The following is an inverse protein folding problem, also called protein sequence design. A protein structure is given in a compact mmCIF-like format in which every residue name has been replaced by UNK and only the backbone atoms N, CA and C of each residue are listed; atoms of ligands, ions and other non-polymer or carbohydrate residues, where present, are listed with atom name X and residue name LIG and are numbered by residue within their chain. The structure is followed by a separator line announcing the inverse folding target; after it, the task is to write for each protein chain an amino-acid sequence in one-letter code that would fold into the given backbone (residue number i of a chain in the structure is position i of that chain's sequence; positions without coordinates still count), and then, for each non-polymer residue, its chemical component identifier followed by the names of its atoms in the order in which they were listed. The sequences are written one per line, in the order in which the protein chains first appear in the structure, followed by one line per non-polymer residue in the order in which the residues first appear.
data_IF_877343776758
#
_entry.id   IF_877343776758
#
_cell.length_a   1.000
_cell.length_b   1.000
_cell.length_c   1.000
_cell.angle_alpha   90.00
_cell.angle_beta   90.00
_cell.angle_gamma   90.00
#
_symmetry.space_group_name_H-M   'P 1'
#
loop_
_entity.id
_entity.type
_entity.pdbx_description
1 polymer ?
#
# COMPACT_ATOMS: atom_id res chain seq x y z
N UNK A 1 11.99 1.77 21.35
CA UNK A 1 10.81 1.10 22.89
C UNK A 1 11.43 0.28 23.13
N UNK A 2 12.43 0.48 24.08
CA UNK A 2 12.19 -0.06 25.18
C UNK A 2 11.21 0.17 25.96
N UNK A 3 10.37 -1.22 25.62
CA UNK A 3 9.03 -1.13 26.91
C UNK A 3 8.39 -0.47 27.07
N UNK A 4 6.86 -0.02 26.27
CA UNK A 4 6.00 0.75 26.25
C UNK A 4 5.21 -0.76 27.51
N UNK A 5 5.83 -0.30 29.03
CA UNK A 5 5.60 -1.73 30.26
C UNK A 5 4.50 -0.79 31.04
N UNK A 6 3.37 -0.04 30.69
CA UNK A 6 2.09 0.57 31.58
C UNK A 6 1.09 0.78 30.81
N UNK A 7 0.11 0.53 31.17
CA UNK A 7 -1.06 0.75 30.45
C UNK A 7 -1.02 2.77 30.16
N UNK A 8 -0.14 3.04 31.04
CA UNK A 8 -0.29 4.46 30.70
C UNK A 8 0.39 5.33 29.50
N UNK A 9 1.56 4.26 29.26
CA UNK A 9 2.09 4.47 28.17
C UNK A 9 2.01 4.08 26.86
N UNK A 10 1.30 3.39 26.68
CA UNK A 10 0.69 2.56 25.74
C UNK A 10 -0.63 3.85 25.27
N UNK A 11 -1.50 4.14 26.25
CA UNK A 11 -2.45 5.25 25.99
C UNK A 11 -1.89 6.69 25.44
N UNK A 12 -1.08 6.74 26.20
CA UNK A 12 -0.52 8.40 25.93
C UNK A 12 0.31 8.19 24.23
N UNK A 13 0.94 7.23 23.54
CA UNK A 13 1.67 6.91 22.68
C UNK A 13 0.49 6.82 21.42
N UNK A 14 -0.85 5.79 22.34
CA UNK A 14 -2.04 5.95 21.11
C UNK A 14 -2.53 7.50 20.66
N UNK A 15 -2.61 8.18 21.52
CA UNK A 15 -3.14 9.54 21.81
C UNK A 15 -2.16 10.24 20.62
N UNK A 16 -1.22 10.28 21.26
CA UNK A 16 0.13 10.73 20.32
C UNK A 16 -0.25 10.72 18.83
N UNK A 17 -0.12 8.75 18.72
CA UNK A 17 -0.49 8.17 17.07
C UNK A 17 -1.46 8.92 16.65
N UNK A 18 -2.61 9.14 17.01
CA UNK A 18 -4.15 9.99 16.52
C UNK A 18 -3.72 11.21 16.50
N UNK A 19 -3.16 11.68 17.36
CA UNK A 19 -3.01 13.72 17.06
C UNK A 19 -2.09 13.54 15.77
N UNK A 20 -0.76 12.86 15.69
CA UNK A 20 0.12 12.98 14.25
C UNK A 20 -0.76 12.38 13.12
N UNK A 21 -1.42 11.40 12.95
CA UNK A 21 -2.52 10.92 12.01
C UNK A 21 -2.98 11.62 11.72
N UNK A 22 -3.94 12.85 12.59
CA UNK A 22 -4.98 14.09 12.18
C UNK A 22 -4.27 14.82 11.33
N UNK A 23 -2.76 15.35 11.80
CA UNK A 23 -2.19 16.34 11.43
C UNK A 23 -1.52 15.75 9.92
N UNK A 24 -1.03 15.19 10.01
CA UNK A 24 -0.70 14.53 8.30
C UNK A 24 -1.94 14.09 7.83
N UNK A 25 -3.25 13.93 7.74
CA UNK A 25 -4.12 13.76 6.89
C UNK A 25 -4.70 15.33 6.73
N UNK A 26 -4.97 15.86 8.10
CA UNK A 26 -5.16 17.59 7.12
C UNK A 26 -4.54 18.68 6.36
N UNK A 27 -3.10 18.18 6.62
CA UNK A 27 -2.08 18.41 5.83
C UNK A 27 -2.46 17.77 3.97
N UNK A 28 -2.75 17.08 4.37
CA UNK A 28 -3.12 16.09 2.64
C UNK A 28 -4.51 16.72 1.88
N UNK A 29 -5.43 16.98 2.82
CA UNK A 29 -6.73 17.68 2.68
C UNK A 29 -6.32 18.93 2.39
N UNK A 30 -5.48 19.63 2.76
CA UNK A 30 -5.33 21.18 2.13
C UNK A 30 -4.92 21.19 0.66
N UNK A 31 -4.24 20.01 0.00
CA UNK A 31 -4.00 19.93 -1.28
C UNK A 31 -5.00 19.07 -2.14
N UNK A 32 -5.41 18.20 -1.33
CA UNK A 32 -6.14 16.57 -2.23
C UNK A 32 -7.90 17.26 -1.74
N UNK A 33 -8.43 16.93 -2.88
CA UNK A 33 -9.95 17.32 -2.62
C UNK A 33 -10.38 15.80 -2.85
N UNK A 34 -11.48 15.76 -2.35
CA UNK A 34 -13.00 14.62 -2.40
C UNK A 34 -12.25 13.32 -2.00
N UNK A 35 -10.70 12.80 -1.57
CA UNK A 35 -10.40 11.43 -1.80
C UNK A 35 -10.18 10.99 -0.06
N UNK A 36 -10.52 11.73 0.47
CA UNK A 36 -10.63 11.15 1.94
C UNK A 36 -10.41 9.44 2.72
N UNK A 37 -11.05 8.53 1.45
CA UNK A 37 -10.88 7.27 1.99
C UNK A 37 -9.71 6.51 1.07
N UNK A 38 -9.24 7.34 0.22
CA UNK A 38 -8.35 6.79 -0.22
C UNK A 38 -6.55 6.97 0.78
N UNK A 39 -6.86 8.75 0.85
CA UNK A 39 -6.18 9.12 2.28
C UNK A 39 -5.89 8.60 3.19
N UNK A 40 -6.94 7.91 3.83
CA UNK A 40 -7.37 6.93 5.06
C UNK A 40 -6.27 5.45 4.83
N UNK A 41 -6.63 5.48 3.61
CA UNK A 41 -5.83 4.23 2.99
C UNK A 41 -4.53 3.79 2.89
N UNK A 42 -4.15 5.22 2.32
CA UNK A 42 -2.67 5.11 1.89
C UNK A 42 -2.17 5.51 3.08
N UNK A 43 -2.52 6.29 4.32
CA UNK A 43 -1.94 6.47 5.68
C UNK A 43 -1.74 5.50 5.96
N UNK A 44 -2.45 4.22 6.16
CA UNK A 44 -3.30 3.33 6.95
C UNK A 44 -2.07 2.19 6.34
N UNK A 45 -1.84 2.00 5.10
CA UNK A 45 -1.12 0.92 4.84
C UNK A 45 0.46 1.60 5.13
N UNK A 46 0.85 2.85 5.11
CA UNK A 46 1.93 3.73 5.50
C UNK A 46 2.63 3.40 7.22
N UNK A 47 1.52 3.90 7.90
CA UNK A 47 1.38 2.82 9.28
C UNK A 47 1.45 1.71 9.88
N UNK A 48 1.35 0.80 8.68
CA UNK A 48 1.40 -0.91 8.97
C UNK A 48 2.51 -1.19 7.90
N UNK A 49 3.57 -0.47 7.56
CA UNK A 49 4.44 -0.47 6.71
C UNK A 49 4.38 -1.06 5.30
N UNK A 50 2.95 -1.00 4.52
CA UNK A 50 2.99 -1.72 3.84
C UNK A 50 2.74 -0.80 2.49
N UNK A 51 2.97 -1.71 1.52
CA UNK A 51 2.66 -1.07 -0.05
C UNK A 51 1.02 -1.06 -0.56
N UNK A 52 0.82 0.11 -1.38
CA UNK A 52 -0.27 0.60 -1.83
C UNK A 52 -0.59 0.20 -3.44
N UNK A 53 -1.27 0.05 -4.04
CA UNK A 53 -2.03 -0.30 -5.86
C UNK A 53 -2.66 0.53 -5.49
N UNK A 54 -3.03 1.67 -6.35
CA UNK A 54 -3.75 2.89 -6.38
C UNK A 54 -4.48 2.40 -8.53
N UNK A 55 -5.56 2.56 -8.03
CA UNK A 55 -6.24 1.59 -9.65
C UNK A 55 -7.25 2.74 -9.70
N UNK A 56 -7.32 3.47 -10.90
CA UNK A 56 -8.31 4.41 -11.54
C UNK A 56 -7.73 5.49 -12.64
N UNK A 57 -8.57 6.03 -13.29
CA UNK A 57 -8.19 6.88 -14.49
C UNK A 57 -7.17 7.83 -14.28
N UNK A 58 -6.44 8.19 -15.45
CA UNK A 58 -5.45 9.36 -15.09
C UNK A 58 -6.20 10.66 -14.89
N UNK A 59 -5.66 11.88 -14.28
CA UNK A 59 -5.81 12.61 -14.16
C UNK A 59 -6.25 13.24 -12.85
N UNK A 60 -6.93 12.09 -12.13
CA UNK A 60 -7.20 12.31 -11.08
C UNK A 60 -6.38 12.75 -9.76
N UNK A 61 -5.55 13.39 -9.96
CA UNK A 61 -4.39 13.78 -8.68
C UNK A 61 -3.69 12.83 -8.05
N UNK A 62 -3.61 11.61 -8.33
CA UNK A 62 -2.83 10.81 -8.14
C UNK A 62 -1.39 11.20 -7.28
N UNK A 63 -0.58 11.71 -8.37
CA UNK A 63 0.59 12.49 -8.32
C UNK A 63 0.59 13.32 -7.47
N UNK A 64 -0.22 13.66 -6.89
CA UNK A 64 -0.40 15.41 -6.32
C UNK A 64 -0.38 14.43 -5.07
N UNK A 65 -1.37 13.40 -4.61
CA UNK A 65 -1.56 12.81 -2.94
C UNK A 65 -0.35 12.64 -3.02
N UNK A 66 0.45 11.71 -3.79
CA UNK A 66 1.85 11.25 -3.47
C UNK A 66 3.14 12.30 -3.04
N UNK A 67 3.01 12.91 -3.90
CA UNK A 67 3.77 14.48 -3.64
C UNK A 67 3.65 15.37 -2.30
N UNK A 68 1.91 15.17 -1.61
CA UNK A 68 1.70 16.11 -0.82
C UNK A 68 1.98 15.22 0.46
N UNK A 69 2.01 13.65 0.31
CA UNK A 69 2.27 12.38 1.44
C UNK A 69 3.93 13.21 1.76
N UNK A 70 4.90 12.70 0.76
CA UNK A 70 6.48 13.14 0.94
C UNK A 70 6.52 14.06 1.54
N UNK A 71 5.75 15.59 1.29
CA UNK A 71 5.86 16.88 1.95
C UNK A 71 5.24 16.80 3.57
N UNK A 72 4.44 16.48 3.58
CA UNK A 72 3.67 16.10 4.98
C UNK A 72 4.46 15.78 6.04
N UNK A 73 5.41 14.29 5.48
CA UNK A 73 5.91 13.90 6.05
C UNK A 73 7.96 13.67 6.67
N UNK A 74 7.97 15.14 5.62
CA UNK A 74 9.46 15.20 5.66
C UNK A 74 10.27 14.41 4.71
N UNK A 75 9.92 13.56 4.27
CA UNK A 75 9.96 11.93 3.66
C UNK A 75 10.49 12.30 2.14
N UNK A 76 11.81 11.91 1.80
CA UNK A 76 12.41 11.68 0.72
C UNK A 76 11.36 10.79 -0.73
N UNK A 77 10.98 11.72 -1.63
CA UNK A 77 10.06 11.55 -2.64
C UNK A 77 10.60 11.39 -4.05
N UNK A 78 10.26 10.13 -4.90
CA UNK A 78 10.80 10.20 -5.97
C UNK A 78 9.93 9.50 -6.75
N UNK A 79 9.43 10.38 -8.59
CA UNK A 79 8.51 9.14 -9.36
C UNK A 79 8.79 8.64 -10.44
N UNK A 80 8.98 7.61 -10.72
CA UNK A 80 9.43 6.33 -11.81
C UNK A 80 8.22 6.19 -12.56
N UNK A 81 7.65 6.79 -13.93
CA UNK A 81 7.12 6.55 -15.02
C UNK A 81 7.59 5.23 -15.96
N UNK A 82 6.69 4.49 -15.53
CA UNK A 82 6.42 3.10 -16.52
C UNK A 82 6.38 2.95 -17.65
N UNK A 83 7.05 2.77 -18.34
CA UNK A 83 7.34 2.91 -20.06
C UNK A 83 7.56 1.19 -20.46
N UNK A 84 7.18 1.05 -21.50
CA UNK A 84 8.07 -0.50 -22.10
C UNK A 84 9.22 -0.38 -22.46
N UNK A 85 9.82 0.81 -23.04
CA UNK A 85 11.50 0.77 -22.80
C UNK A 85 11.87 0.55 -21.42
N UNK A 86 11.22 0.79 -20.29
CA UNK A 86 12.09 1.14 -19.49
C UNK A 86 12.64 -0.18 -18.88
N UNK A 87 14.22 -0.30 -18.34
CA UNK A 87 15.06 -1.28 -17.90
C UNK A 87 14.89 -1.40 -16.64
N UNK A 88 15.24 -2.43 -15.89
CA UNK A 88 15.65 -2.55 -14.37
C UNK A 88 16.36 -1.90 -13.83
N UNK A 89 17.47 -1.77 -14.68
CA UNK A 89 18.57 -0.50 -14.14
C UNK A 89 18.20 0.80 -13.71
N UNK A 90 17.06 1.46 -14.61
CA UNK A 90 16.63 2.91 -14.67
C UNK A 90 15.52 2.79 -13.04
N UNK A 91 15.58 1.72 -12.27
CA UNK A 91 15.33 1.81 -11.33
C UNK A 91 15.93 1.63 -10.24
N UNK A 92 16.46 0.88 -9.69
CA UNK A 92 17.04 0.08 -9.22
C UNK A 92 18.46 0.96 -9.28
N UNK A 93 19.04 1.49 -10.13
CA UNK A 93 20.31 2.07 -10.02
C UNK A 93 21.50 0.65 -11.12
N UNK A 94 22.96 1.31 -11.12
CA UNK A 94 23.75 0.82 -12.07
C UNK A 94 25.29 1.26 -11.55
N UNK A 95 26.41 0.10 -11.85
CA UNK A 95 27.99 0.62 -11.54
C UNK A 95 28.61 1.21 -12.77
N UNK A 96 28.69 2.56 -12.70
CA UNK A 96 29.47 3.28 -13.87
C UNK A 96 30.80 2.67 -13.39
N UNK A 97 31.71 3.39 -14.17
CA UNK A 97 32.88 3.20 -14.25
C UNK A 97 33.36 4.92 -13.85
N UNK A 98 33.52 5.44 -13.04
CA UNK A 98 34.47 6.62 -12.73
C UNK A 98 36.08 6.95 -12.42
N UNK A 99 36.43 7.69 -13.96
CA UNK A 99 37.61 8.07 -13.65
C UNK A 99 37.94 9.30 -12.78
N UNK A 100 38.85 9.37 -11.85
CA UNK A 100 39.23 10.12 -10.88
C UNK A 100 40.89 10.29 -11.35
N UNK A 101 41.49 11.65 -11.28
CA UNK A 101 42.78 12.10 -10.97
C UNK A 101 43.13 11.68 -9.84
N UNK A 102 44.02 10.66 -10.07
CA UNK A 102 45.07 10.17 -8.34
C UNK A 102 45.89 11.11 -8.06
N UNK A 103 45.89 11.18 -6.65
CA UNK A 103 47.17 11.82 -5.87
C UNK A 103 48.83 11.45 -6.50
N UNK A 104 49.27 12.32 -8.07
CA UNK A 104 50.52 11.58 -8.48
C UNK A 104 50.23 11.87 -9.86
N UNK A 105 48.83 12.54 -10.56
CA UNK A 105 48.70 12.69 -11.61
C UNK A 105 48.55 11.24 -12.70
N UNK A 106 48.07 10.41 -11.90
CA UNK A 106 48.01 9.01 -13.04
C UNK A 106 45.73 9.12 -13.20
N UNK A 107 45.48 8.80 -13.95
CA UNK A 107 43.84 8.14 -13.79
C UNK A 107 43.73 6.87 -13.15
N UNK A 108 42.87 7.22 -11.94
CA UNK A 108 42.27 5.90 -11.64
C UNK A 108 40.47 5.83 -12.01
N UNK A 109 40.71 4.30 -12.28
CA UNK A 109 39.26 3.73 -13.00
C UNK A 109 38.48 3.32 -11.50
N UNK A 110 37.51 3.62 -10.88
CA UNK A 110 36.88 3.21 -10.20
C UNK A 110 35.45 2.58 -10.61
N UNK A 111 34.85 1.32 -10.12
CA UNK A 111 33.51 1.22 -10.04
C UNK A 111 32.50 1.96 -8.98
N UNK A 112 31.85 2.64 -9.25
CA UNK A 112 30.48 3.40 -8.81
C UNK A 112 29.32 2.95 -8.44
N UNK A 113 28.11 2.84 -7.97
CA UNK A 113 27.01 2.14 -7.99
C UNK A 113 26.51 3.42 -8.00
N UNK A 114 25.74 3.94 -8.96
CA UNK A 114 25.09 5.03 -8.82
C UNK A 114 23.49 4.45 -8.67
N UNK A 115 22.95 5.20 -7.23
CA UNK A 115 21.38 4.75 -7.35
C UNK A 115 20.48 4.95 -7.91
N UNK A 116 19.45 4.23 -8.36
CA UNK A 116 18.40 4.67 -9.04
C UNK A 116 17.05 5.86 -8.38
N UNK A 117 15.90 5.34 -8.85
CA UNK A 117 14.93 6.74 -8.25
C UNK A 117 14.38 5.45 -6.96
N UNK A 118 14.59 3.90 -6.47
CA UNK A 118 13.99 3.67 -5.71
C UNK A 118 14.44 3.80 -4.38
N UNK A 119 15.66 4.29 -4.38
CA UNK A 119 16.26 4.81 -3.27
C UNK A 119 15.75 5.76 -2.56
N UNK A 120 14.76 6.41 -2.70
CA UNK A 120 13.64 7.20 -1.75
C UNK A 120 12.72 6.61 -0.85
N UNK A 121 12.48 7.40 0.24
CA UNK A 121 11.76 6.63 0.93
C UNK A 121 9.71 6.37 0.68
N UNK A 122 9.85 7.36 -0.21
CA UNK A 122 7.89 7.43 -1.37
C UNK A 122 8.65 7.19 -2.46
N UNK A 123 8.29 6.05 -3.00
CA UNK A 123 8.28 6.11 -4.51
C UNK A 123 6.80 5.78 -5.34
N UNK A 124 6.45 6.37 -5.83
CA UNK A 124 5.61 6.40 -7.09
C UNK A 124 5.95 5.70 -8.05
N UNK A 125 5.79 4.71 -8.32
CA UNK A 125 5.58 3.49 -9.64
C UNK A 125 4.15 4.16 -10.38
N UNK A 126 4.53 5.11 -11.58
CA UNK A 126 3.49 5.30 -12.16
C UNK A 126 3.31 4.35 -13.35
N UNK A 127 1.54 4.38 -13.63
CA UNK A 127 1.62 3.07 -14.78
C UNK A 127 2.34 1.91 -14.62
N UNK A 128 2.61 1.03 -13.62
CA UNK A 128 3.40 -0.23 -13.03
C UNK A 128 3.10 -1.19 -14.38
N UNK A 129 1.46 -1.54 -15.10
CA UNK A 129 0.99 -2.12 -15.86
C UNK A 129 1.72 -1.62 -17.15
N UNK A 130 2.43 -0.55 -17.77
CA UNK A 130 2.94 -0.28 -19.36
C UNK A 130 4.49 -0.86 -19.24
N UNK A 131 5.25 -1.37 -18.36
CA UNK A 131 6.70 -1.31 -18.52
C UNK A 131 6.33 -3.51 -18.17
N UNK A 132 7.50 -4.15 -19.12
CA UNK A 132 7.91 -5.45 -19.02
C UNK A 132 7.29 -5.66 -18.17
N UNK A 133 7.54 -7.66 -17.59
CA UNK A 133 7.56 -7.98 -16.56
C UNK A 133 8.36 -8.08 -15.47
N UNK A 134 9.90 -7.83 -16.42
CA UNK A 134 11.10 -8.01 -15.91
C UNK A 134 11.72 -6.96 -15.05
N UNK A 135 10.91 -5.90 -15.10
CA UNK A 135 10.98 -4.51 -14.76
C UNK A 135 9.93 -4.39 -13.76
N UNK A 136 8.65 -4.81 -13.60
CA UNK A 136 7.94 -4.92 -12.93
C UNK A 136 8.51 -5.66 -11.82
N UNK A 137 8.72 -6.96 -12.01
CA UNK A 137 9.67 -7.57 -10.84
C UNK A 137 11.10 -7.27 -10.37
N UNK A 138 11.93 -6.62 -11.10
CA UNK A 138 12.10 -5.54 -9.68
C UNK A 138 12.28 -4.44 -9.01
N UNK A 139 10.99 -4.00 -9.09
CA UNK A 139 10.22 -3.01 -8.22
C UNK A 139 9.46 -4.42 -7.08
N UNK A 140 9.21 -5.09 -7.13
CA UNK A 140 8.44 -6.00 -6.61
C UNK A 140 8.92 -6.76 -5.49
N UNK A 141 10.45 -7.16 -6.31
CA UNK A 141 11.32 -7.91 -5.68
C UNK A 141 12.07 -6.62 -4.22
N UNK A 142 12.03 -5.41 -4.86
CA UNK A 142 12.79 -4.45 -3.64
C UNK A 142 11.49 -4.10 -2.65
N UNK A 143 10.19 -3.99 -3.12
CA UNK A 143 9.66 -4.01 -2.23
C UNK A 143 9.32 -4.97 -0.72
N UNK A 144 9.90 -6.43 -1.91
CA UNK A 144 9.83 -7.67 -0.66
C UNK A 144 10.93 -7.41 0.12
N UNK A 145 12.18 -7.38 -0.35
CA UNK A 145 13.55 -8.06 0.22
C UNK A 145 14.05 -6.51 0.90
N UNK A 146 13.57 -5.48 0.55
CA UNK A 146 13.64 -4.05 0.92
C UNK A 146 15.50 -3.68 0.78
N UNK A 147 15.84 -4.16 -0.25
CA UNK A 147 17.03 -4.21 -0.92
C UNK A 147 17.28 -4.20 -2.18
N UNK A 148 18.54 -4.01 -2.59
CA UNK A 148 18.43 -4.16 -3.86
C UNK A 148 20.19 -4.51 -4.35
N UNK A 149 20.19 -5.69 -5.32
CA UNK A 149 21.55 -6.31 -5.06
C UNK A 149 21.64 -5.99 -6.84
N UNK A 150 23.28 -5.14 -6.84
CA UNK A 150 23.62 -4.67 -7.97
C UNK A 150 25.16 -4.78 -8.01
N UNK A 151 25.74 -5.40 -8.88
CA UNK A 151 27.25 -5.36 -9.13
C UNK A 151 27.60 -6.31 -8.01
N UNK A 152 27.15 -7.45 -7.77
CA UNK A 152 27.07 -8.43 -6.24
C UNK A 152 27.16 -8.10 -5.04
N UNK A 153 27.03 -6.85 -5.09
CA UNK A 153 26.67 -5.75 -3.66
C UNK A 153 24.94 -5.49 -3.20
N UNK A 154 25.32 -5.89 -2.07
CA UNK A 154 23.51 -5.62 -1.58
C UNK A 154 23.52 -4.12 -0.72
N UNK A 155 22.45 -3.20 -1.42
CA UNK A 155 22.23 -2.01 -1.32
C UNK A 155 20.66 -1.94 -0.29
N UNK A 156 20.89 -1.64 0.77
CA UNK A 156 19.66 -1.62 1.36
C UNK A 156 18.67 -0.22 1.22
N UNK A 157 17.45 -0.56 1.06
CA UNK A 157 16.43 0.91 0.75
C UNK A 157 16.49 1.87 2.05
N UNK A 158 16.29 2.74 2.43
CA UNK A 158 16.10 3.91 3.45
C UNK A 158 14.64 3.34 4.10
N UNK A 159 14.52 3.13 4.78
CA UNK A 159 13.52 3.00 6.17
C UNK A 159 12.56 4.64 6.57
N UNK A 160 11.25 4.92 6.88
CA UNK A 160 10.69 4.17 5.70
C UNK A 160 10.52 3.83 4.60
N UNK A 161 9.91 2.96 4.15
CA UNK A 161 9.81 2.65 2.39
C UNK A 161 7.96 2.12 2.04
N UNK A 162 7.98 3.22 1.37
CA UNK A 162 7.13 2.98 0.82
C UNK A 162 6.96 2.96 -0.69
N UNK A 163 6.27 2.51 -1.56
CA UNK A 163 6.08 2.55 -3.21
C UNK A 163 4.00 2.66 -3.34
N UNK A 164 4.00 3.36 -3.76
CA UNK A 164 2.52 3.23 -4.41
C UNK A 164 2.51 3.21 -5.77
N UNK A 165 2.02 2.34 -6.46
CA UNK A 165 2.16 1.59 -7.79
C UNK A 165 0.47 2.17 -8.11
N UNK A 166 0.61 2.90 -9.30
CA UNK A 166 -0.52 3.25 -10.24
C UNK A 166 -0.71 2.31 -11.13
N UNK A 167 -2.06 2.06 -11.70
CA UNK A 167 -2.67 1.01 -12.59
C UNK A 167 -4.07 1.80 -13.52
N UNK A 168 -3.80 1.72 -14.80
CA UNK A 168 -4.86 2.47 -15.99
C UNK A 168 -5.60 0.91 -16.29
N UNK A 169 -6.89 0.90 -15.58
CA UNK A 169 -7.68 -0.34 -16.03
C UNK A 169 -8.31 -0.16 -17.32
N UNK A 170 -8.36 1.18 -17.68
CA UNK A 170 -8.81 1.03 -18.97
C UNK A 170 -7.82 0.82 -20.02
N UNK A 171 -6.79 1.62 -20.18
CA UNK A 171 -5.29 0.96 -21.26
C UNK A 171 -5.45 -0.80 -21.05
N UNK A 172 -5.47 -1.38 -22.36
CA UNK A 172 -5.39 -2.42 -22.29
C UNK A 172 -4.23 -2.99 -22.76
N UNK A 173 -4.41 -1.83 -24.43
CA UNK A 173 -3.17 -1.54 -25.32
C UNK A 173 -1.77 -1.45 -24.72
N UNK A 174 -0.50 -2.25 -25.53
CA UNK A 174 0.62 -1.82 -25.03
C UNK A 174 1.14 -2.19 -23.07
N UNK A 175 -0.11 -2.93 -22.61
CA UNK A 175 0.22 -3.06 -21.24
C UNK A 175 0.64 -4.47 -20.80
N UNK A 176 1.09 -5.06 -19.71
CA UNK A 176 1.34 -6.15 -19.08
C UNK A 176 0.80 -5.86 -17.63
N UNK A 177 -0.43 -6.93 -17.49
CA UNK A 177 -1.29 -7.12 -16.30
C UNK A 177 -0.54 -7.68 -15.20
N UNK A 178 -0.65 -7.07 -14.01
CA UNK A 178 0.29 -7.73 -13.19
C UNK A 178 -0.14 -8.96 -12.75
N UNK A 179 0.99 -10.20 -12.66
CA UNK A 179 0.68 -11.47 -11.64
C UNK A 179 -0.22 -11.52 -11.12
N UNK A 180 -1.04 -12.35 -10.35
CA UNK A 180 -1.80 -12.33 -9.40
C UNK A 180 -0.65 -12.33 -8.10
N UNK A 181 0.51 -13.63 -8.02
CA UNK A 181 0.99 -13.51 -7.11
C UNK A 181 2.28 -12.55 -6.77
N UNK A 182 2.14 -11.50 -7.86
CA UNK A 182 2.97 -9.69 -7.76
C UNK A 182 1.67 -8.75 -6.95
N UNK A 183 0.97 -9.28 -7.20
CA UNK A 183 -0.32 -8.10 -6.51
C UNK A 183 -0.76 -8.65 -4.93
N UNK A 184 -0.79 -9.90 -4.63
CA UNK A 184 -0.38 -10.19 -3.37
C UNK A 184 0.84 -9.35 -2.11
N UNK A 185 1.68 -8.56 -2.99
CA UNK A 185 2.76 -7.79 -2.41
C UNK A 185 2.00 -6.45 -1.89
N UNK A 186 0.96 -5.86 -2.80
CA UNK A 186 0.61 -4.60 -2.26
C UNK A 186 -0.59 -5.20 -0.43
N UNK A 187 0.09 -4.13 0.11
CA UNK A 187 -0.61 -4.20 1.69
C UNK A 187 -2.57 -4.08 1.26
N UNK A 188 -2.44 -2.94 0.39
CA UNK A 188 -4.02 -2.36 0.04
C UNK A 188 -4.15 -2.34 -1.96
N UNK A 189 -4.92 -2.45 -2.49
CA UNK A 189 -5.77 -1.97 -3.65
C UNK A 189 -6.70 -0.79 -3.35
N UNK A 190 -6.66 0.19 -3.90
CA UNK A 190 -7.77 0.82 -3.49
C UNK A 190 -7.76 1.51 -4.89
N UNK A 191 -8.72 1.91 -5.07
CA UNK A 191 -10.17 2.49 -6.39
C UNK A 191 -10.24 3.85 -6.21
N UNK A 192 -9.28 4.35 -7.27
CA UNK A 192 -9.44 6.13 -6.94
C UNK A 192 -10.73 6.19 -8.18
N UNK A 193 -12.07 7.18 -7.67
CA UNK A 193 -13.15 6.94 -8.13
C UNK A 193 -12.99 8.88 -8.94
N UNK A 194 -13.61 8.71 -9.90
CA UNK A 194 -13.80 10.26 -10.37
C UNK A 194 -14.76 11.18 -9.22
N UNK A 195 -14.02 12.26 -9.03
CA UNK A 195 -14.34 13.48 -8.23
C UNK A 195 -16.02 13.31 -8.08
N UNK A 196 -16.71 13.70 -7.10
CA UNK A 196 -17.97 14.67 -7.61
C UNK A 196 -18.52 16.07 -7.89
N UNK A 197 -19.66 16.20 -8.29
CA UNK A 197 -19.68 17.47 -8.85
C UNK A 197 -18.66 18.53 -7.42
N UNK A 198 -19.20 18.53 -6.37
CA UNK A 198 -18.80 19.29 -5.09
C UNK A 198 -17.56 19.81 -5.15
N UNK A 199 -16.65 18.16 -5.34
CA UNK A 199 -15.40 18.22 -5.51
C UNK A 199 -14.57 19.14 -6.63
N UNK A 200 -15.62 18.60 -8.03
CA UNK A 200 -14.99 19.58 -9.22
C UNK A 200 -14.96 20.91 -8.88
N UNK A 201 -15.98 21.32 -8.14
CA UNK A 201 -16.08 22.78 -8.51
C UNK A 201 -15.04 23.28 -7.59
N UNK A 202 -14.73 22.60 -6.05
CA UNK A 202 -13.62 23.04 -5.37
C UNK A 202 -12.48 22.55 -5.91
N UNK A 203 -11.80 22.12 -6.84
CA UNK A 203 -10.55 21.73 -7.78
C UNK A 203 -10.60 22.88 -8.39
N UNK A 204 -11.49 23.01 -9.29
CA UNK A 204 -11.64 24.56 -10.06
C UNK A 204 -11.92 25.79 -8.94
N UNK A 205 -12.38 25.80 -8.42
CA UNK A 205 -11.75 27.49 -7.34
C UNK A 205 -9.79 27.28 -6.95
N UNK A 206 -9.90 26.16 -6.28
CA UNK A 206 -8.20 26.02 -5.62
C UNK A 206 -7.17 26.36 -7.13
N UNK A 207 -7.49 25.70 -8.07
CA UNK A 207 -6.51 25.77 -9.25
C UNK A 207 -6.80 26.83 -10.21
N UNK A 208 -7.58 27.66 -10.38
CA UNK A 208 -8.24 28.82 -11.21
C UNK A 208 -7.42 30.13 -10.56
N UNK A 209 -7.68 29.86 -9.20
CA UNK A 209 -7.17 30.93 -8.28
C UNK A 209 -5.71 31.54 -7.71
N UNK A 210 -5.14 30.97 -8.28
CA UNK A 210 -3.34 30.67 -8.40
C UNK A 210 -3.06 30.83 -6.82
N UNK A 211 -3.92 30.40 -5.97
CA UNK A 211 -3.64 30.14 -4.62
C UNK A 211 -3.18 28.57 -4.73
N UNK A 212 -2.19 28.39 -4.09
CA UNK A 212 -1.53 27.14 -4.20
C UNK A 212 -1.53 26.71 -2.56
N UNK A 213 -1.94 25.70 -2.17
CA UNK A 213 -2.04 25.28 -0.94
C UNK A 213 -0.93 25.53 -0.60
N UNK A 214 -0.29 25.47 0.35
CA UNK A 214 1.02 25.14 1.37
C UNK A 214 0.76 24.32 2.11
N UNK A 215 1.59 22.97 2.12
CA UNK A 215 1.86 21.76 2.87
C UNK A 215 3.04 21.70 3.58
N UNK A 216 2.73 21.60 5.17
CA UNK A 216 4.37 21.68 5.74
C UNK A 216 4.85 20.44 6.16
N UNK A 217 6.08 20.27 6.38
CA UNK A 217 5.99 18.89 7.32
C UNK A 217 5.63 18.64 8.32
N UNK A 218 4.79 17.50 8.81
CA UNK A 218 4.37 17.92 10.26
C UNK A 218 4.65 16.42 11.11
N UNK A 219 5.72 15.37 10.45
CA UNK A 219 5.81 14.25 11.10
C UNK A 219 7.24 13.79 10.15
N UNK A 220 8.25 13.83 10.87
CA UNK A 220 9.22 13.22 10.48
C UNK A 220 9.94 11.37 10.26
N UNK A 221 10.59 11.34 9.83
CA UNK A 221 11.13 9.38 9.68
C UNK A 221 10.71 8.66 11.25
N UNK A 222 11.60 9.19 11.98
CA UNK A 222 11.93 8.73 13.89
C UNK A 222 10.48 8.86 14.40
N UNK A 223 9.76 9.44 14.08
CA UNK A 223 8.23 9.35 14.50
C UNK A 223 7.02 8.42 14.37
N UNK A 224 7.51 8.51 12.69
CA UNK A 224 6.77 7.69 11.82
C UNK A 224 7.07 6.03 12.29
N UNK A 225 8.53 5.87 12.11
CA UNK A 225 8.84 4.51 12.68
C UNK A 225 8.53 4.03 13.85
N UNK A 226 8.32 5.09 15.08
CA UNK A 226 8.05 4.35 16.27
C UNK A 226 6.93 4.25 15.93
N UNK A 227 5.55 5.11 15.13
CA UNK A 227 4.38 4.89 15.24
C UNK A 227 4.05 3.21 14.48
N UNK A 228 4.78 2.88 13.52
CA UNK A 228 4.59 1.07 12.92
C UNK A 228 4.78 0.75 13.57
N UNK A 229 5.68 0.62 15.13
CA UNK A 229 6.35 -0.22 15.70
C UNK A 229 5.05 -0.12 16.72
N UNK A 230 4.32 0.76 17.63
CA UNK A 230 3.09 1.12 17.97
C UNK A 230 2.01 0.45 17.19
N UNK A 231 1.76 0.21 16.00
CA UNK A 231 0.48 -0.56 15.54
C UNK A 231 0.96 -2.02 15.87
N UNK A 232 2.15 -2.37 15.39
CA UNK A 232 2.14 -3.55 15.91
C UNK A 232 2.07 -4.30 17.33
N UNK A 233 2.20 -3.44 18.07
CA UNK A 233 1.81 -4.23 19.56
C UNK A 233 0.29 -4.26 20.11
N UNK A 234 -0.47 -3.16 19.59
CA UNK A 234 -1.57 -3.12 19.62
C UNK A 234 -2.36 -4.67 20.16
N UNK A 235 -3.29 -4.71 20.86
CA UNK A 235 -3.87 -5.68 21.12
C UNK A 235 -4.80 -6.00 20.33
N UNK A 236 -4.78 -7.55 20.09
CA UNK A 236 -5.93 -8.48 19.26
C UNK A 236 -6.48 -9.14 20.10
N UNK A 237 -7.78 -9.57 20.46
CA UNK A 237 -8.07 -10.63 20.95
C UNK A 237 -8.09 -12.13 20.25
N UNK A 238 -8.17 -13.02 21.23
CA UNK A 238 -8.14 -14.13 19.99
C UNK A 238 -9.26 -13.91 18.86
N UNK A 239 -10.59 -13.67 19.82
CA UNK A 239 -11.84 -14.05 18.86
C UNK A 239 -11.79 -13.15 17.85
N UNK A 240 -10.67 -11.71 17.55
CA UNK A 240 -10.91 -10.90 16.47
C UNK A 240 -9.86 -11.64 15.87
N UNK A 241 -8.72 -12.30 15.86
CA UNK A 241 -7.75 -12.94 15.58
C UNK A 241 -8.24 -13.72 14.63
N UNK A 242 -9.38 -15.01 15.09
CA UNK A 242 -9.82 -15.88 14.57
C UNK A 242 -10.95 -15.51 13.59
N UNK A 243 -11.98 -14.48 13.43
CA UNK A 243 -12.42 -13.73 12.61
C UNK A 243 -12.18 -13.41 11.34
N UNK A 244 -10.74 -12.89 11.49
CA UNK A 244 -9.23 -12.38 10.30
C UNK A 244 -9.19 -13.82 9.66
N UNK A 245 -8.68 -14.42 10.36
CA UNK A 245 -8.48 -15.82 10.40
C UNK A 245 -9.36 -16.48 8.77
N UNK A 246 -10.79 -16.74 9.87
CA UNK A 246 -12.35 -17.12 9.06
C UNK A 246 -12.14 -16.52 7.01
N UNK A 247 -12.26 -15.24 8.15
CA UNK A 247 -12.46 -14.07 7.22
C UNK A 247 -11.66 -14.37 5.48
N UNK A 248 -10.29 -14.83 5.82
CA UNK A 248 -9.50 -15.34 4.77
C UNK A 248 -9.87 -16.81 4.23
N UNK A 249 -9.77 -17.68 4.77
CA UNK A 249 -10.21 -19.19 4.77
C UNK A 249 -11.91 -19.36 4.01
N UNK A 250 -12.94 -18.48 4.06
CA UNK A 250 -14.09 -18.28 3.09
C UNK A 250 -13.75 -17.59 2.31
N UNK A 251 -12.39 -17.10 1.77
CA UNK A 251 -12.59 -17.24 0.22
C UNK A 251 -11.63 -18.34 -0.36
N UNK A 252 -11.72 -19.09 0.36
CA UNK A 252 -11.70 -20.48 -0.60
C UNK A 252 -12.29 -21.21 -1.25
N UNK A 253 -12.51 -21.51 -2.58
CA UNK A 253 -13.82 -22.55 -2.43
C UNK A 253 -13.55 -23.96 -1.99
N UNK A 254 -14.13 -24.74 -1.79
CA UNK A 254 -14.58 -26.13 -1.25
C UNK A 254 -13.06 -27.02 -1.74
N UNK A 255 -13.11 -26.66 -3.53
CA UNK A 255 -12.12 -27.59 -3.90
C UNK A 255 -10.80 -27.34 -3.56
N UNK A 256 -10.51 -26.02 -3.29
CA UNK A 256 -9.29 -25.65 -2.81
C UNK A 256 -8.96 -25.14 -1.40
N UNK A 257 -9.84 -25.78 -0.38
CA UNK A 257 -9.96 -25.22 0.93
C UNK A 257 -8.99 -26.73 1.65
N UNK A 258 -8.19 -26.42 2.51
CA UNK A 258 -8.03 -27.15 3.80
C UNK A 258 -9.24 -28.43 3.98
N UNK A 259 -8.56 -29.38 4.25
CA UNK A 259 -9.81 -30.59 4.93
C UNK A 259 -10.01 -30.49 6.19
N UNK A 260 -11.38 -30.20 6.05
CA UNK A 260 -12.41 -29.93 8.19
C UNK A 260 -12.51 -28.79 7.97
N UNK A 261 -12.26 -27.44 7.25
CA UNK A 261 -12.93 -26.26 7.58
C UNK A 261 -13.72 -26.04 6.69
N UNK A 262 -14.71 -25.57 5.96
CA UNK A 262 -15.62 -25.07 5.28
C UNK A 262 -16.59 -23.77 5.77
N UNK A 263 -15.94 -22.97 5.70
CA UNK A 263 -16.10 -21.11 5.59
C UNK A 263 -17.00 -20.34 4.16
N UNK A 264 -16.51 -21.43 3.22
CA UNK A 264 -16.64 -20.67 1.77
C UNK A 264 -18.51 -20.40 1.56
N UNK A 265 -18.89 -19.39 1.04
CA UNK A 265 -20.24 -19.11 1.11
C UNK A 265 -20.69 -19.35 -0.33
N UNK A 266 -21.78 -19.71 -0.58
CA UNK A 266 -22.42 -19.71 -2.04
C UNK A 266 -21.71 -18.78 -3.09
N UNK A 267 -21.70 -18.26 -2.93
CA UNK A 267 -20.92 -16.79 -3.79
C UNK A 267 -20.05 -17.22 -4.67
N UNK A 268 -18.71 -17.58 -3.49
CA UNK A 268 -17.21 -18.08 -3.11
C UNK A 268 -17.14 -19.19 -4.23
N UNK A 269 -18.05 -20.41 -3.86
CA UNK A 269 -18.08 -21.60 -4.45
C UNK A 269 -18.39 -21.51 -6.36
N UNK A 270 -19.26 -20.87 -6.39
CA UNK A 270 -19.61 -20.34 -8.09
C UNK A 270 -18.55 -19.79 -8.09
N UNK A 271 -17.97 -18.70 -7.59
CA UNK A 271 -17.71 -17.41 -8.63
C UNK A 271 -15.52 -17.55 -8.53
N UNK A 272 -15.40 -17.99 -7.07
CA UNK A 272 -13.66 -17.95 -7.01
C UNK A 272 -13.07 -19.02 -7.96
N UNK A 273 -11.91 -19.07 -8.55
CA UNK A 273 -10.97 -20.22 -8.67
C UNK A 273 -10.03 -20.11 -7.33
N UNK A 274 -9.63 -19.00 -6.96
CA UNK A 274 -8.63 -19.12 -5.52
C UNK A 274 -8.53 -18.48 -4.75
N UNK A 275 -8.74 -18.59 -3.57
CA UNK A 275 -9.26 -17.21 -2.19
C UNK A 275 -7.59 -16.82 -2.01
N UNK A 276 -7.79 -15.85 -1.12
CA UNK A 276 -6.52 -15.00 -0.70
C UNK A 276 -5.67 -15.52 0.26
N UNK A 277 -4.11 -15.15 0.02
CA UNK A 277 -2.71 -15.79 0.53
C UNK A 277 -2.61 -16.09 2.13
N UNK A 278 -2.07 -16.42 2.55
CA UNK A 278 -1.89 -15.84 4.35
C UNK A 278 -1.36 -14.55 4.58
N UNK A 279 -0.76 -13.51 3.32
CA UNK A 279 -0.39 -12.13 3.64
C UNK A 279 -1.66 -11.50 3.55
N UNK A 280 -2.98 -11.93 3.19
CA UNK A 280 -4.57 -11.27 3.80
C UNK A 280 -4.54 -11.34 5.25
N UNK A 281 -4.33 -12.21 5.83
CA UNK A 281 -4.18 -12.11 7.50
C UNK A 281 -3.90 -11.62 7.95
N UNK A 282 -2.45 -11.53 7.59
CA UNK A 282 -1.28 -9.90 7.65
C UNK A 282 -2.10 -8.96 7.89
N UNK A 283 -2.50 -8.70 6.59
CA UNK A 283 -2.75 -7.12 6.17
C UNK A 283 -4.11 -6.99 6.94
N UNK A 284 -5.23 -7.61 7.31
CA UNK A 284 -5.90 -7.48 8.04
C UNK A 284 -5.87 -7.10 9.55
N UNK A 285 -5.27 -8.16 10.50
CA UNK A 285 -4.76 -7.71 11.73
C UNK A 285 -4.00 -6.36 11.47
N UNK A 286 -2.87 -6.37 10.56
CA UNK A 286 -2.48 -4.84 10.75
C UNK A 286 -2.88 -3.80 10.75
N UNK A 287 -4.02 -4.16 9.84
CA UNK A 287 -4.83 -2.88 9.13
C UNK A 287 -5.95 -2.68 10.60
N UNK A 288 -6.24 -3.47 11.17
CA UNK A 288 -7.49 -3.53 12.18
C UNK A 288 -6.64 -2.71 13.31
N UNK A 289 -5.66 -3.27 13.99
CA UNK A 289 -4.63 -2.66 14.99
C UNK A 289 -4.49 -1.41 14.36
N UNK A 290 -4.49 -0.74 13.17
CA UNK A 290 -4.16 0.68 12.85
C UNK A 290 -5.21 1.34 12.84
N UNK A 291 -6.11 0.87 12.36
CA UNK A 291 -7.74 1.46 12.66
C UNK A 291 -8.24 1.49 13.87
N UNK A 292 -7.83 1.05 14.81
CA UNK A 292 -8.13 1.39 16.37
C UNK A 292 -7.63 2.30 16.44
N UNK A 293 -6.27 2.41 16.91
CA UNK A 293 -5.17 3.64 16.83
C UNK A 293 -6.25 4.91 16.72
N UNK A 294 -6.68 4.98 15.52
CA UNK A 294 -7.05 6.10 14.87
C UNK A 294 -7.95 5.87 15.58
N UNK A 295 -8.64 4.98 15.54
CA UNK A 295 -10.64 5.64 16.63
C UNK A 295 -10.16 5.88 17.96
N UNK A 296 -9.08 6.04 18.01
CA UNK A 296 -8.31 6.16 19.74
C UNK A 296 -8.89 4.90 20.98
N UNK A 297 -8.97 3.37 19.86
CA UNK A 297 -8.76 2.36 20.73
C UNK A 297 -7.73 1.44 21.02
N UNK A 298 -7.36 1.08 21.89
CA UNK A 298 -5.68 0.28 22.35
C UNK A 298 -5.87 -1.07 21.76
N UNK A 299 -7.10 -1.32 21.59
CA UNK A 299 -7.28 -3.10 20.92
C UNK A 299 -7.97 -3.00 19.54
N UNK A 300 -7.73 -3.52 18.92
CA UNK A 300 -8.81 -3.76 17.82
C UNK A 300 -9.99 -4.64 17.93
N UNK A 301 -11.07 -4.71 17.12
CA UNK A 301 -11.80 -4.89 16.84
C UNK A 301 -12.67 -5.84 15.78
N UNK A 302 -13.55 -6.46 15.74
CA UNK A 302 -14.17 -7.07 14.46
C UNK A 302 -14.89 -5.88 13.48
N UNK A 303 -15.02 -5.12 13.42
CA UNK A 303 -15.68 -3.84 12.61
C UNK A 303 -14.60 -3.00 12.03
N UNK A 304 -12.64 -3.31 12.63
CA UNK A 304 -11.80 -2.94 12.30
C UNK A 304 -11.56 -4.09 11.04
N UNK A 305 -11.47 -5.03 11.11
CA UNK A 305 -11.24 -6.13 10.27
C UNK A 305 -12.08 -6.43 9.23
N UNK A 306 -13.70 -5.89 9.17
CA UNK A 306 -14.43 -5.93 8.65
C UNK A 306 -14.24 -4.31 7.51
N UNK A 307 -13.29 -3.13 8.01
CA UNK A 307 -13.44 -2.38 7.05
C UNK A 307 -12.11 -2.35 6.28
N UNK A 308 -11.42 -3.23 7.02
CA UNK A 308 -9.95 -3.57 5.94
C UNK A 308 -10.24 -4.51 4.99
N UNK A 309 -11.23 -5.36 5.11
CA UNK A 309 -11.70 -6.39 4.38
C UNK A 309 -11.95 -6.05 2.52
N UNK A 310 -12.38 -4.90 2.49
CA UNK A 310 -12.51 -5.09 0.90
C UNK A 310 -11.14 -4.10 0.25
N UNK A 311 -10.12 -3.05 0.33
CA UNK A 311 -9.23 -2.75 -0.34
C UNK A 311 -7.63 -3.90 0.45
N UNK A 312 -8.01 -4.69 1.43
CA UNK A 312 -7.34 -5.44 1.39
C UNK A 312 -7.15 -7.23 0.39
N UNK A 313 -8.53 -7.55 0.18
CA UNK A 313 -8.75 -8.65 -0.28
C UNK A 313 -9.20 -8.83 -2.16
N UNK A 314 -9.54 -7.56 -2.33
CA UNK A 314 -10.01 -7.78 -4.09
C UNK A 314 -9.07 -7.53 -5.04
N UNK A 315 -7.79 -7.75 -4.72
CA UNK A 315 -6.73 -8.10 -5.49
C UNK A 315 -5.86 -9.24 -5.06
N UNK A 316 -6.63 -9.66 -4.28
CA UNK A 316 -6.43 -11.47 -3.64
C UNK A 316 -7.09 -12.51 -4.71
N UNK A 317 -8.13 -12.22 -4.84
CA UNK A 317 -9.36 -13.23 -5.02
C UNK A 317 -9.16 -13.74 -6.82
N UNK A 318 -9.00 -14.41 -7.33
CA UNK A 318 -8.66 -14.62 -8.29
C UNK A 318 -9.79 -15.75 -8.65
N UNK A 319 -10.82 -14.77 -9.72
CA UNK A 319 -12.14 -15.37 -9.93
C UNK A 319 -12.09 -15.93 -11.32
N UNK A 320 -13.39 -16.87 -11.22
CA UNK A 320 -13.48 -17.52 -12.38
C UNK A 320 -14.37 -17.34 -13.60
N UNK A 321 -14.17 -17.96 -14.98
CA UNK A 321 -15.29 -17.39 -16.19
C UNK A 321 -16.36 -16.93 -15.83
N UNK A 322 -17.08 -17.53 -15.30
CA UNK A 322 -18.64 -17.35 -14.46
C UNK A 322 -18.87 -16.03 -13.95
N UNK A 323 -17.79 -15.59 -13.12
CA UNK A 323 -18.00 -14.68 -12.64
C UNK A 323 -17.86 -13.56 -13.66
N UNK A 324 -17.22 -13.67 -15.08
CA UNK A 324 -16.76 -12.15 -15.77
C UNK A 324 -18.46 -12.54 -16.50
N UNK A 325 -18.33 -13.62 -17.14
CA UNK A 325 -19.36 -13.67 -17.54
C UNK A 325 -21.24 -13.21 -17.16
N UNK A 326 -21.21 -13.06 -15.67
CA UNK A 326 -22.39 -12.46 -14.56
C UNK A 326 -22.16 -11.40 -14.29
N UNK A 327 -20.76 -10.68 -14.33
CA UNK A 327 -20.62 -9.10 -13.92
C UNK A 327 -20.22 -9.34 -12.61
N UNK A 328 -19.71 -10.47 -12.19
CA UNK A 328 -19.87 -10.42 -10.74
C UNK A 328 -18.24 -9.77 -10.35
N UNK A 329 -18.18 -8.54 -9.68
CA UNK A 329 -16.34 -8.35 -9.37
C UNK A 329 -15.95 -8.86 -8.12
N UNK A 330 -14.72 -8.98 -7.75
CA UNK A 330 -13.71 -9.33 -6.42
C UNK A 330 -15.30 -8.48 -5.63
N UNK A 331 -15.23 -7.14 -5.41
CA UNK A 331 -15.55 -6.46 -4.50
C UNK A 331 -16.92 -7.01 -3.94
N UNK A 332 -17.63 -7.08 -5.07
CA UNK A 332 -18.86 -8.40 -5.06
C UNK A 332 -18.75 -9.08 -3.83
N UNK A 333 -17.87 -9.85 -3.32
CA UNK A 333 -17.65 -11.38 -3.16
C UNK A 333 -17.11 -11.00 -1.89
N UNK A 334 -15.88 -9.72 -1.74
CA UNK A 334 -15.98 -9.28 -0.61
C UNK A 334 -16.85 -9.21 0.36
N UNK A 335 -17.75 -7.96 -0.13
CA UNK A 335 -19.05 -7.65 0.60
C UNK A 335 -19.84 -8.99 1.05
N UNK A 336 -20.01 -9.58 -0.08
CA UNK A 336 -21.24 -11.20 0.70
C UNK A 336 -20.32 -11.37 2.14
N UNK A 337 -19.28 -11.86 1.92
CA UNK A 337 -18.26 -12.40 2.91
C UNK A 337 -18.38 -11.48 4.11
N UNK A 338 -18.34 -10.53 4.21
CA UNK A 338 -18.48 -9.50 5.23
C UNK A 338 -19.64 -9.86 5.48
N UNK A 339 -20.87 -9.17 4.92
CA UNK A 339 -22.61 -9.89 5.52
C UNK A 339 -22.97 -11.03 6.57
N UNK A 340 -21.91 -12.17 5.59
CA UNK A 340 -22.77 -13.19 5.84
C UNK A 340 -21.42 -14.26 6.93
N UNK A 341 -20.87 -13.44 6.85
CA UNK A 341 -19.53 -14.63 8.24
C UNK A 341 -19.50 -14.03 9.50
N UNK A 342 -20.30 -15.43 10.36
CA UNK A 342 -20.66 -15.25 11.62
C UNK A 342 -19.38 -14.46 13.00
N UNK A 343 -19.96 -13.73 13.64
CA UNK A 343 -18.91 -13.11 14.50
C UNK A 343 -18.78 -14.23 15.19
N UNK A 344 -19.53 -14.97 15.79
CA UNK A 344 -19.04 -16.05 16.89
C UNK A 344 -18.74 -17.34 15.90
N UNK A 345 -17.31 -17.92 16.36
CA UNK A 345 -16.62 -19.31 15.93
C UNK A 345 -18.34 -20.36 16.47
N UNK A 346 -18.72 -21.01 16.13
CA UNK A 346 -19.90 -21.90 16.31
C UNK A 346 -19.25 -22.75 16.72
#
# INVERSE_FOLDING_TARGET
LQSLSTPEQVEAAAEKFRADYALVRDQIARAVVGQAGIVDGVLTALFCAGHVLLEGVPGIGKTLLVRTLGKALSLDFSRVQFTPDLMPADITGTSIVMESQAEGGGRERRMVFQRGPIFAQIVLADEINRATPKTQSALLEAMQERSVTAGGTTHTLPEPFLVLATQNPIEQEGTYPLPEAQLDRFFFKLLVVTPSRADLSEILERTTTGASATVTGVLGQEQLLEHQRLVRIVAMAPHVRDYAVRMVLSTHPSSTASRGERFATPMVEKYVRLGASPRAAQTLALAAKCRALIDGRVAASIEDVRWAALPALRHRLIMNFESHAEGISPDSVVENLIATLPVESA
#
